data_IF_051628730397
#
_entry.id   IF_051628730397
#
_cell.length_a   1.000
_cell.length_b   1.000
_cell.length_c   1.000
_cell.angle_alpha   90.00
_cell.angle_beta   90.00
_cell.angle_gamma   90.00
#
_symmetry.space_group_name_H-M   'P 1'
#
loop_
_entity.id
_entity.type
_entity.pdbx_description
1 polymer ?
#
# COMPACT_ATOMS: atom_id res chain seq x y z
N UNK A 1 -48.96 -40.41 20.18
CA UNK A 1 -48.25 -41.65 20.51
C UNK A 1 -47.45 -41.61 22.21
N UNK A 2 -47.86 -42.43 22.86
CA UNK A 2 -47.54 -42.62 24.24
C UNK A 2 -46.39 -43.92 24.24
N UNK A 3 -44.99 -43.22 24.93
CA UNK A 3 -43.96 -44.39 24.68
C UNK A 3 -43.47 -45.31 26.16
N UNK A 4 -43.52 -46.19 26.70
CA UNK A 4 -43.43 -46.87 27.39
C UNK A 4 -41.68 -46.98 27.50
N UNK A 5 -41.61 -46.53 28.70
CA UNK A 5 -40.21 -46.81 29.38
C UNK A 5 -40.40 -48.14 30.10
N UNK A 6 -38.67 -48.21 30.10
CA UNK A 6 -38.57 -49.66 30.56
C UNK A 6 -37.79 -49.43 32.42
N UNK A 7 -39.04 -49.58 32.88
CA UNK A 7 -38.62 -50.16 34.55
C UNK A 7 -40.16 -49.07 35.22
N UNK A 8 -41.10 -48.94 34.67
CA UNK A 8 -41.85 -47.78 36.25
C UNK A 8 -43.38 -47.95 35.57
N UNK A 9 -44.10 -48.02 36.53
CA UNK A 9 -45.77 -48.47 35.74
C UNK A 9 -46.63 -46.86 35.86
N UNK A 10 -46.57 -47.19 34.38
CA UNK A 10 -47.22 -46.14 33.51
C UNK A 10 -46.57 -45.16 32.29
N UNK A 11 -47.42 -45.38 31.17
CA UNK A 11 -47.57 -44.25 30.63
C UNK A 11 -47.65 -43.30 30.99
N UNK A 12 -46.43 -42.14 30.39
CA UNK A 12 -46.25 -40.97 30.26
C UNK A 12 -46.55 -40.14 29.25
N UNK A 13 -46.88 -38.66 29.43
CA UNK A 13 -46.62 -37.89 28.29
C UNK A 13 -45.88 -37.19 27.60
N UNK A 14 -45.46 -36.91 26.69
CA UNK A 14 -44.21 -36.77 26.16
C UNK A 14 -44.11 -34.94 26.80
N UNK A 15 -45.07 -34.55 26.71
CA UNK A 15 -45.24 -33.08 27.00
C UNK A 15 -45.53 -32.72 28.34
N UNK A 16 -45.67 -33.84 29.23
CA UNK A 16 -45.71 -33.14 30.96
C UNK A 16 -44.05 -33.84 31.27
N UNK A 17 -43.49 -32.69 31.36
CA UNK A 17 -42.71 -32.92 32.46
C UNK A 17 -42.49 -32.09 34.06
N UNK A 18 -43.14 -33.54 34.55
CA UNK A 18 -43.57 -33.50 35.69
C UNK A 18 -42.63 -32.47 36.25
N UNK A 19 -43.20 -30.84 37.46
CA UNK A 19 -42.13 -30.14 37.33
C UNK A 19 -42.15 -30.82 38.89
N UNK A 20 -41.07 -31.68 39.02
CA UNK A 20 -40.34 -31.85 40.32
C UNK A 20 -39.90 -30.68 40.99
N UNK A 21 -40.92 -30.15 42.28
CA UNK A 21 -40.20 -29.19 43.20
C UNK A 21 -39.25 -29.77 43.39
N UNK A 22 -38.16 -29.45 42.67
CA UNK A 22 -36.55 -30.13 42.78
C UNK A 22 -36.02 -30.21 44.68
N UNK A 23 -35.74 -31.08 44.88
CA UNK A 23 -35.08 -31.46 46.15
C UNK A 23 -34.72 -30.12 46.46
N UNK A 24 -35.39 -29.42 47.54
CA UNK A 24 -34.66 -28.28 48.24
C UNK A 24 -33.19 -28.50 48.55
N UNK A 25 -32.20 -27.60 47.88
CA UNK A 25 -30.70 -27.95 48.31
C UNK A 25 -30.59 -27.94 49.93
N UNK A 26 -29.72 -28.77 49.94
CA UNK A 26 -29.11 -29.35 51.67
C UNK A 26 -28.75 -27.90 51.91
N UNK A 27 -28.94 -28.18 53.57
CA UNK A 27 -28.42 -27.51 54.32
C UNK A 27 -26.59 -26.56 54.08
N UNK A 28 -26.09 -28.16 53.62
CA UNK A 28 -24.78 -27.84 53.26
C UNK A 28 -24.60 -27.58 51.57
N UNK A 29 -25.38 -27.43 50.73
CA UNK A 29 -25.01 -26.42 49.14
C UNK A 29 -25.56 -24.83 49.80
N UNK A 30 -26.38 -24.76 50.71
CA UNK A 30 -26.67 -23.16 51.16
C UNK A 30 -25.24 -22.42 51.79
N UNK A 31 -24.91 -23.11 52.75
CA UNK A 31 -23.50 -23.11 53.14
C UNK A 31 -22.30 -22.86 52.31
N UNK A 32 -22.13 -23.93 50.96
CA UNK A 32 -21.66 -23.66 49.93
C UNK A 32 -21.44 -22.47 48.94
N UNK A 33 -23.33 -22.44 48.52
CA UNK A 33 -23.26 -21.30 47.82
C UNK A 33 -23.03 -19.84 48.78
N UNK A 34 -23.41 -19.53 50.04
CA UNK A 34 -23.54 -18.84 51.08
C UNK A 34 -21.67 -17.95 51.11
N UNK A 35 -20.58 -18.90 51.23
CA UNK A 35 -19.32 -18.81 50.85
C UNK A 35 -18.95 -18.51 49.57
N UNK A 36 -19.38 -18.79 48.92
CA UNK A 36 -19.18 -18.78 47.32
C UNK A 36 -19.70 -17.01 47.15
N UNK A 37 -20.51 -16.75 47.60
CA UNK A 37 -21.40 -15.46 47.50
C UNK A 37 -20.66 -14.80 48.23
N UNK A 38 -20.38 -14.46 49.56
CA UNK A 38 -19.36 -13.89 50.43
C UNK A 38 -17.66 -13.38 49.62
N UNK A 39 -17.41 -14.43 49.19
CA UNK A 39 -15.87 -14.19 48.88
C UNK A 39 -15.98 -13.68 47.42
N UNK A 40 -17.14 -13.71 46.59
CA UNK A 40 -17.26 -12.60 45.39
C UNK A 40 -18.20 -11.23 46.11
N UNK A 41 -18.88 -10.95 46.72
CA UNK A 41 -18.31 -10.06 47.44
C UNK A 41 -17.59 -9.01 48.21
N UNK A 42 -16.78 -9.68 48.23
CA UNK A 42 -15.94 -9.61 49.33
C UNK A 42 -14.17 -9.17 47.90
N UNK A 43 -13.91 -10.02 47.02
CA UNK A 43 -13.46 -9.21 45.94
C UNK A 43 -14.16 -8.02 45.28
N UNK A 44 -15.38 -7.81 44.79
CA UNK A 44 -16.04 -6.80 44.53
C UNK A 44 -15.47 -5.47 45.41
N UNK A 45 -16.09 -5.73 46.75
CA UNK A 45 -15.56 -4.77 47.71
C UNK A 45 -13.87 -4.33 47.79
N UNK A 46 -13.07 -5.05 47.58
CA UNK A 46 -11.79 -4.81 47.39
C UNK A 46 -11.10 -3.94 45.72
N UNK A 47 -11.90 -4.24 44.82
CA UNK A 47 -11.87 -3.95 43.86
C UNK A 47 -12.44 -2.48 43.79
N UNK A 48 -13.84 -2.32 44.20
CA UNK A 48 -14.41 -0.68 44.71
C UNK A 48 -13.66 0.02 45.58
N UNK A 49 -12.94 -0.55 46.59
CA UNK A 49 -12.03 0.51 46.78
C UNK A 49 -10.16 0.43 46.46
N UNK A 50 -9.63 -0.24 45.54
CA UNK A 50 -8.33 -0.23 44.67
C UNK A 50 -9.02 1.18 43.71
N UNK A 51 -8.47 2.17 44.24
CA UNK A 51 -8.21 3.44 43.56
C UNK A 51 -7.34 3.06 42.45
N UNK A 52 -7.98 2.85 41.87
CA UNK A 52 -6.87 3.16 40.40
C UNK A 52 -6.30 4.45 39.63
N UNK A 53 -5.37 4.99 40.61
CA UNK A 53 -4.35 6.07 40.09
C UNK A 53 -3.88 5.64 38.68
N UNK A 54 -4.30 5.17 37.79
CA UNK A 54 -3.65 5.34 36.95
C UNK A 54 -2.60 6.53 36.92
N UNK A 55 -1.10 6.08 36.92
CA UNK A 55 -0.07 6.98 37.12
C UNK A 55 0.23 7.27 35.40
N UNK A 56 -0.35 8.24 34.90
CA UNK A 56 -0.16 9.09 33.49
C UNK A 56 1.20 9.15 33.78
N UNK A 57 1.78 8.45 32.84
CA UNK A 57 3.41 8.24 32.94
C UNK A 57 3.43 9.82 32.24
N UNK A 58 4.09 10.80 33.30
CA UNK A 58 4.29 12.39 32.71
C UNK A 58 5.29 11.72 31.32
N UNK A 59 4.86 12.18 30.26
CA UNK A 59 5.13 12.26 28.91
C UNK A 59 7.28 12.56 29.42
N UNK A 60 7.72 11.34 29.18
CA UNK A 60 9.02 11.72 29.41
C UNK A 60 9.55 12.96 27.95
N UNK A 61 10.02 14.00 28.44
CA UNK A 61 10.48 14.91 27.95
C UNK A 61 10.86 14.61 26.63
N UNK A 62 10.36 14.75 25.58
CA UNK A 62 10.48 14.51 23.58
C UNK A 62 12.31 14.78 23.66
N UNK A 63 12.73 13.82 23.68
CA UNK A 63 14.39 13.31 23.58
C UNK A 63 14.24 14.74 22.35
N UNK A 64 15.13 15.92 23.03
CA UNK A 64 14.84 16.81 21.89
C UNK A 64 16.28 16.31 21.31
N UNK A 65 17.18 15.28 21.92
CA UNK A 65 17.92 14.42 21.25
C UNK A 65 16.95 13.50 19.21
N UNK A 66 16.49 14.41 18.51
CA UNK A 66 16.01 13.72 17.48
C UNK A 66 17.65 12.56 17.18
N UNK A 67 17.53 12.02 16.35
CA UNK A 67 18.29 10.94 15.68
C UNK A 67 19.42 11.48 14.84
N UNK A 68 20.09 12.68 15.22
CA UNK A 68 21.51 12.89 14.95
C UNK A 68 22.11 12.08 13.88
N UNK A 69 21.72 11.65 12.66
CA UNK A 69 22.63 11.00 12.05
C UNK A 69 23.83 12.20 11.56
N UNK A 70 24.43 11.92 12.12
CA UNK A 70 25.84 12.99 12.03
C UNK A 70 26.69 11.97 10.79
N UNK A 71 26.34 12.16 9.45
CA UNK A 71 27.14 11.77 8.63
C UNK A 71 27.90 12.64 8.64
N UNK A 72 29.32 11.80 8.91
CA UNK A 72 30.58 12.38 8.53
C UNK A 72 30.79 12.79 6.98
N UNK A 73 31.10 13.73 7.12
CA UNK A 73 31.63 14.33 5.61
C UNK A 73 32.34 13.63 5.30
N UNK A 74 32.19 12.70 3.90
CA UNK A 74 33.00 11.97 2.71
C UNK A 74 34.42 12.51 2.99
N UNK A 75 35.09 11.36 3.36
CA UNK A 75 36.54 12.03 3.25
C UNK A 75 36.73 12.68 1.91
N UNK A 76 37.10 14.21 2.04
CA UNK A 76 37.80 14.81 1.32
C UNK A 76 38.70 14.27 0.33
N UNK A 77 37.99 13.12 -0.81
CA UNK A 77 38.95 12.81 -1.63
C UNK A 77 39.37 13.94 -2.28
N UNK A 78 40.88 14.23 -1.80
CA UNK A 78 41.47 15.16 -2.73
C UNK A 78 41.69 14.45 -3.97
N UNK A 79 40.80 15.23 -4.83
CA UNK A 79 40.69 14.79 -6.04
C UNK A 79 41.79 14.35 -7.08
N UNK A 80 41.69 12.81 -6.66
CA UNK A 80 43.11 12.28 -7.11
C UNK A 80 43.52 12.60 -8.73
N UNK A 81 44.44 13.54 -8.77
CA UNK A 81 44.47 14.04 -10.23
C UNK A 81 44.29 12.77 -10.92
N UNK A 82 42.80 13.07 -11.64
CA UNK A 82 42.77 12.31 -12.87
C UNK A 82 43.42 12.97 -14.23
N UNK A 83 44.36 12.05 -13.81
CA UNK A 83 45.09 12.04 -15.85
C UNK A 83 44.31 12.15 -16.65
N UNK A 84 43.67 13.30 -17.22
CA UNK A 84 42.77 13.57 -18.26
C UNK A 84 43.56 13.05 -19.32
N UNK A 85 43.15 11.67 -19.23
CA UNK A 85 43.42 10.67 -20.61
C UNK A 85 42.96 11.46 -22.09
N UNK A 86 44.08 11.89 -22.82
CA UNK A 86 43.08 12.82 -24.17
C UNK A 86 41.92 11.66 -24.90
N UNK A 87 41.00 12.43 -24.79
CA UNK A 87 39.97 12.10 -25.17
C UNK A 87 40.54 11.64 -26.97
N UNK A 88 40.14 10.20 -26.96
CA UNK A 88 39.75 8.98 -28.10
C UNK A 88 39.47 9.88 -29.48
N UNK A 89 40.55 9.86 -30.11
CA UNK A 89 40.75 10.15 -31.68
C UNK A 89 39.35 9.77 -32.48
N UNK A 90 38.58 11.52 -32.93
CA UNK A 90 37.25 11.31 -33.41
C UNK A 90 37.33 9.57 -34.32
N UNK A 91 36.30 9.08 -34.55
CA UNK A 91 36.62 8.07 -35.84
C UNK A 91 36.72 8.43 -37.18
N UNK A 92 37.14 8.15 -37.75
CA UNK A 92 37.08 8.94 -39.39
C UNK A 92 35.75 8.46 -39.45
N UNK A 93 35.34 9.50 -40.29
CA UNK A 93 33.89 9.74 -41.02
C UNK A 93 33.78 8.84 -41.95
N UNK A 94 33.55 7.92 -42.65
CA UNK A 94 33.60 6.98 -43.96
C UNK A 94 32.68 8.64 -44.42
N UNK A 95 33.71 8.96 -45.56
CA UNK A 95 32.61 9.89 -46.43
C UNK A 95 31.21 9.06 -47.51
N UNK A 96 29.95 8.79 -47.02
CA UNK A 96 29.61 8.55 -47.90
C UNK A 96 29.30 9.02 -49.42
N UNK A 97 29.15 8.62 -50.37
CA UNK A 97 29.08 8.94 -51.82
C UNK A 97 27.92 9.86 -52.09
N UNK A 98 27.96 10.86 -52.69
CA UNK A 98 26.68 11.34 -53.03
C UNK A 98 26.35 10.69 -54.52
N UNK A 99 24.49 10.29 -53.84
CA UNK A 99 24.22 9.26 -55.53
C UNK A 99 24.73 9.61 -56.44
N UNK A 100 25.25 9.07 -57.70
CA UNK A 100 25.58 9.26 -58.85
C UNK A 100 24.07 9.39 -59.50
N UNK A 101 23.11 9.04 -59.01
CA UNK A 101 21.99 8.29 -60.14
C UNK A 101 21.21 10.18 -60.12
N UNK A 102 20.71 10.22 -61.00
CA UNK A 102 19.92 11.52 -60.80
C UNK A 102 19.16 11.73 -60.80
N UNK A 103 17.96 11.87 -59.36
CA UNK A 103 16.56 11.42 -59.19
C UNK A 103 15.73 12.04 -60.32
N UNK A 104 15.02 11.09 -60.53
CA UNK A 104 13.66 11.06 -61.58
C UNK A 104 12.52 12.35 -61.32
N UNK A 105 12.31 13.46 -61.69
CA UNK A 105 11.65 14.73 -60.95
C UNK A 105 10.45 13.89 -61.60
N UNK A 106 9.22 13.81 -61.21
CA UNK A 106 7.84 13.53 -61.69
C UNK A 106 7.56 14.68 -62.13
N UNK A 107 7.39 14.99 -63.33
CA UNK A 107 6.39 16.40 -64.13
C UNK A 107 5.06 16.14 -64.18
N UNK A 108 4.36 16.17 -62.71
CA UNK A 108 3.00 16.46 -62.75
C UNK A 108 2.43 17.40 -63.73
N UNK A 109 1.46 17.59 -64.91
CA UNK A 109 0.88 18.44 -65.14
C UNK A 109 -0.11 19.03 -63.96
N UNK A 110 0.12 20.26 -63.85
CA UNK A 110 -0.68 21.35 -63.00
C UNK A 110 -1.70 22.05 -64.31
N UNK A 111 -2.86 21.75 -63.91
CA UNK A 111 -3.89 21.95 -64.98
C UNK A 111 -4.43 23.59 -63.84
N UNK A 112 -4.20 25.05 -64.82
CA UNK A 112 -4.74 25.68 -64.19
C UNK A 112 -6.06 26.02 -64.11
N UNK A 113 -7.23 25.31 -64.66
CA UNK A 113 -8.40 25.65 -64.77
C UNK A 113 -9.13 24.61 -63.62
N UNK A 114 -8.71 23.62 -62.76
CA UNK A 114 -8.66 23.09 -62.25
C UNK A 114 -9.52 23.30 -60.86
N UNK A 115 -11.10 22.77 -60.91
CA UNK A 115 -11.69 23.77 -59.67
C UNK A 115 -11.96 22.96 -58.47
N UNK A 116 -11.46 23.48 -57.63
CA UNK A 116 -11.43 22.56 -56.10
C UNK A 116 -13.07 21.87 -56.03
N UNK A 117 -12.45 20.59 -55.96
CA UNK A 117 -13.72 19.72 -55.59
C UNK A 117 -13.34 19.24 -54.46
N UNK A 118 -14.47 18.80 -53.66
CA UNK A 118 -14.24 18.04 -52.26
C UNK A 118 -14.38 16.40 -52.37
N UNK A 119 -13.28 16.22 -53.19
CA UNK A 119 -12.24 15.28 -53.20
C UNK A 119 -11.11 15.34 -51.98
N UNK A 120 -10.84 14.14 -51.68
CA UNK A 120 -9.19 13.65 -50.66
C UNK A 120 -7.94 14.41 -51.59
N UNK A 121 -8.22 14.89 -52.93
CA UNK A 121 -7.26 15.44 -53.78
C UNK A 121 -6.40 16.17 -53.19
N UNK A 122 -5.07 16.10 -53.07
CA UNK A 122 -4.26 16.81 -52.61
C UNK A 122 -4.16 18.67 -53.71
N UNK A 123 -4.35 19.16 -53.45
CA UNK A 123 -4.55 20.17 -54.50
C UNK A 123 -3.17 21.43 -53.80
N UNK A 124 -2.53 21.26 -55.03
CA UNK A 124 -1.09 22.38 -54.17
C UNK A 124 -1.73 24.09 -55.15
N UNK A 125 -2.15 24.96 -54.03
CA UNK A 125 -2.58 26.02 -54.50
C UNK A 125 -1.33 27.03 -54.29
N UNK A 126 0.11 26.35 -54.13
CA UNK A 126 0.52 27.90 -54.52
C UNK A 126 1.99 27.18 -54.60
N UNK A 127 2.78 27.77 -55.61
CA UNK A 127 4.21 27.33 -55.74
C UNK A 127 5.24 28.69 -54.80
N UNK A 128 6.11 27.86 -54.03
CA UNK A 128 7.03 28.87 -53.62
C UNK A 128 8.27 28.57 -54.89
N UNK A 129 8.64 29.81 -55.26
CA UNK A 129 9.41 30.12 -56.31
C UNK A 129 11.07 30.03 -55.86
N UNK A 130 11.25 29.60 -54.48
CA UNK A 130 12.88 29.73 -54.57
C UNK A 130 13.26 28.79 -53.04
N UNK A 131 14.49 28.20 -53.85
CA UNK A 131 15.13 27.24 -52.57
C UNK A 131 15.78 27.99 -51.69
N UNK A 132 15.61 27.21 -50.59
CA UNK A 132 15.62 27.86 -49.05
C UNK A 132 16.87 27.17 -48.57
N UNK A 133 17.86 27.82 -49.45
CA UNK A 133 19.60 26.56 -49.10
C UNK A 133 19.86 27.55 -47.98
N UNK A 134 19.57 29.13 -47.66
CA UNK A 134 20.19 29.43 -46.43
C UNK A 134 19.48 30.10 -45.20
N UNK A 135 18.18 29.34 -45.18
CA UNK A 135 17.47 29.17 -43.56
C UNK A 135 18.16 28.01 -42.90
N UNK A 136 18.11 28.60 -41.49
CA UNK A 136 18.52 27.52 -40.43
C UNK A 136 17.35 26.80 -40.13
N UNK A 137 17.56 25.35 -39.94
CA UNK A 137 16.54 24.63 -40.46
C UNK A 137 15.64 25.06 -39.03
N UNK A 138 14.23 25.06 -39.70
CA UNK A 138 13.25 25.27 -38.87
C UNK A 138 13.26 24.42 -36.86
N UNK A 139 14.08 25.14 -36.54
CA UNK A 139 13.78 24.13 -34.88
C UNK A 139 12.11 23.83 -34.51
N UNK A 140 11.95 22.99 -35.38
CA UNK A 140 10.89 22.52 -34.72
C UNK A 140 10.90 22.64 -32.95
N UNK A 141 10.16 22.98 -32.20
CA UNK A 141 9.69 23.08 -31.04
C UNK A 141 9.55 21.85 -30.85
N UNK A 142 10.53 21.07 -30.62
CA UNK A 142 10.25 19.66 -29.93
C UNK A 142 9.65 19.90 -28.60
N UNK A 143 8.40 19.55 -28.70
CA UNK A 143 7.50 19.39 -27.18
C UNK A 143 8.10 18.83 -26.08
N UNK A 144 8.80 19.26 -24.86
CA UNK A 144 9.63 19.06 -24.02
C UNK A 144 8.31 17.66 -23.45
N UNK A 145 9.10 16.55 -23.74
CA UNK A 145 8.36 15.21 -23.22
C UNK A 145 7.87 15.73 -21.72
N UNK A 146 6.45 15.00 -22.01
CA UNK A 146 5.72 15.31 -20.61
C UNK A 146 6.31 14.90 -19.46
N UNK A 147 6.66 16.23 -18.30
CA UNK A 147 7.42 15.76 -17.04
C UNK A 147 6.59 14.84 -16.08
N UNK A 148 7.60 13.52 -16.04
CA UNK A 148 7.63 12.65 -15.32
C UNK A 148 6.89 12.75 -13.92
N UNK A 149 5.75 12.78 -13.65
CA UNK A 149 5.28 12.91 -12.23
C UNK A 149 5.25 11.86 -11.73
N UNK A 150 6.60 11.88 -10.53
CA UNK A 150 7.11 11.31 -9.32
C UNK A 150 5.93 11.24 -8.02
N UNK A 151 5.42 10.57 -7.39
CA UNK A 151 4.84 10.88 -5.72
C UNK A 151 5.88 10.66 -5.19
N UNK A 152 5.81 11.55 -5.09
CA UNK A 152 7.30 11.18 -3.13
C UNK A 152 6.65 11.38 -1.74
N UNK A 153 5.76 11.40 -1.37
CA UNK A 153 4.86 11.53 -0.37
C UNK A 153 3.58 10.99 -0.08
N UNK A 154 3.24 9.67 -0.46
CA UNK A 154 1.82 9.33 -0.45
C UNK A 154 0.95 9.45 1.21
N UNK A 155 -0.15 9.37 1.25
CA UNK A 155 -0.67 9.73 2.60
C UNK A 155 -2.00 8.26 2.97
N UNK A 156 -1.98 7.62 3.56
CA UNK A 156 -3.51 7.23 3.88
C UNK A 156 -4.94 7.60 3.72
N UNK A 157 -5.72 7.20 2.67
CA UNK A 157 -7.02 7.47 2.67
C UNK A 157 -7.76 6.46 3.79
N UNK A 158 -7.39 5.14 3.80
CA UNK A 158 -7.86 3.79 4.22
C UNK A 158 -7.11 3.18 4.59
N UNK A 159 -6.80 2.82 5.89
CA UNK A 159 -6.37 1.70 6.79
C UNK A 159 -7.34 0.32 6.90
N UNK A 160 -6.45 -0.84 6.99
CA UNK A 160 -7.31 -1.81 7.84
C UNK A 160 -7.38 -1.56 9.16
N UNK A 161 -8.81 -1.67 9.32
CA UNK A 161 -9.69 -2.19 10.71
C UNK A 161 -8.79 -2.80 12.21
N UNK A 162 -8.80 -2.76 13.50
CA UNK A 162 -8.33 -3.41 13.86
C UNK A 162 -9.21 -5.12 14.21
N UNK A 163 -10.31 -5.17 13.47
CA UNK A 163 -10.95 -6.57 13.30
C UNK A 163 -10.41 -7.13 12.21
N UNK A 164 -9.58 -6.32 11.34
CA UNK A 164 -9.16 -6.70 9.86
C UNK A 164 -7.85 -7.22 10.06
N UNK A 165 -7.19 -6.74 10.91
CA UNK A 165 -5.67 -7.18 11.43
C UNK A 165 -5.98 -8.04 12.08
N UNK A 166 -6.90 -8.43 13.60
CA UNK A 166 -7.17 -9.68 14.53
C UNK A 166 -7.69 -11.09 13.49
N UNK A 167 -8.66 -10.51 12.35
CA UNK A 167 -8.46 -11.76 11.29
C UNK A 167 -7.29 -12.53 10.61
N UNK A 168 -6.41 -11.44 10.36
CA UNK A 168 -5.45 -12.16 10.07
C UNK A 168 -3.97 -12.46 10.90
N UNK A 169 -4.22 -12.23 12.40
CA UNK A 169 -2.98 -12.53 13.24
C UNK A 169 -2.37 -13.99 13.22
N UNK A 170 -1.61 -14.10 13.37
CA UNK A 170 -0.93 -15.19 13.15
C UNK A 170 -1.04 -16.18 14.23
N UNK A 171 -1.13 -17.77 14.02
CA UNK A 171 -2.07 -18.50 14.93
C UNK A 171 -0.79 -19.09 15.95
N UNK A 172 0.92 -18.47 15.77
CA UNK A 172 2.16 -19.05 16.59
C UNK A 172 1.70 -17.87 17.91
N UNK A 173 1.80 -16.54 17.11
CA UNK A 173 1.90 -15.39 18.15
C UNK A 173 0.58 -15.27 19.15
N UNK A 174 -0.70 -15.41 18.74
CA UNK A 174 -1.80 -15.50 19.14
C UNK A 174 -1.62 -16.89 20.49
N UNK A 175 -1.32 -17.92 19.65
CA UNK A 175 -0.85 -18.41 21.13
C UNK A 175 0.28 -19.06 21.28
N UNK A 176 1.32 -17.53 21.66
CA UNK A 176 2.15 -17.66 22.72
C UNK A 176 1.80 -16.16 23.33
N UNK A 177 0.51 -15.33 23.11
CA UNK A 177 0.32 -13.86 23.85
C UNK A 177 1.19 -12.99 23.03
N UNK A 178 2.25 -13.41 21.97
CA UNK A 178 2.93 -12.07 21.29
C UNK A 178 2.22 -11.15 20.87
N UNK A 179 2.40 -9.87 21.11
CA UNK A 179 1.73 -8.64 19.98
C UNK A 179 3.32 -8.58 19.46
N UNK A 180 3.36 -8.10 18.33
CA UNK A 180 4.40 -7.69 17.36
C UNK A 180 4.04 -6.32 16.18
N UNK A 181 5.10 -5.78 15.31
CA UNK A 181 4.86 -4.75 14.76
C UNK A 181 5.78 -5.22 13.32
N UNK A 182 5.35 -4.83 12.46
CA UNK A 182 5.87 -4.84 10.56
C UNK A 182 5.90 -3.72 10.26
N UNK A 183 6.90 -3.79 9.12
CA UNK A 183 7.08 -2.49 8.23
C UNK A 183 7.21 -3.42 6.91
N UNK A 184 6.23 -2.56 5.90
CA UNK A 184 6.12 -3.60 5.10
C UNK A 184 6.78 -2.18 3.76
N UNK A 185 6.79 -2.76 2.50
CA UNK A 185 7.12 -1.48 1.81
C UNK A 185 6.05 -2.16 0.48
N UNK A 186 5.47 -1.30 -0.11
CA UNK A 186 3.98 -1.70 -1.05
C UNK A 186 4.02 -0.65 -2.32
N UNK A 187 3.48 -1.19 -3.23
CA UNK A 187 3.38 -0.33 -4.25
C UNK A 187 2.10 0.73 -4.39
N UNK A 188 1.56 1.70 -4.49
CA UNK A 188 0.78 2.72 -4.51
C UNK A 188 0.26 2.70 -5.70
N UNK A 189 -1.20 2.16 -6.62
CA UNK A 189 -1.56 2.26 -8.03
C UNK A 189 -2.36 3.91 -8.09
N UNK A 190 -2.05 3.72 -9.36
CA UNK A 190 -3.04 5.65 -9.86
C UNK A 190 -4.28 5.48 -9.18
N UNK A 191 -5.03 4.47 -8.67
CA UNK A 191 -6.42 4.39 -8.87
C UNK A 191 -5.79 4.45 -6.93
N UNK A 192 -5.15 4.72 -6.28
CA UNK A 192 -5.16 4.54 -4.83
C UNK A 192 -5.18 3.10 -4.17
N UNK A 193 -5.15 2.09 -4.69
CA UNK A 193 -5.12 0.72 -4.35
C UNK A 193 -3.36 0.42 -3.86
N UNK A 194 -3.87 -0.07 -2.71
CA UNK A 194 -1.55 -0.67 -2.32
C UNK A 194 -1.88 -2.45 -2.90
N UNK A 195 -0.59 -2.13 -3.34
CA UNK A 195 -0.49 -3.77 -3.86
C UNK A 195 0.87 -4.22 -3.63
N UNK A 196 1.16 -5.58 -4.17
CA UNK A 196 2.63 -5.18 -4.21
C UNK A 196 3.74 -5.61 -2.84
N UNK A 197 2.95 -5.64 -1.99
CA UNK A 197 3.66 -5.53 -0.39
C UNK A 197 4.83 -6.18 -0.54
N UNK A 198 5.72 -6.03 0.36
CA UNK A 198 6.99 -7.24 0.95
C UNK A 198 7.21 -6.15 2.13
N UNK A 199 7.71 -7.54 3.15
CA UNK A 199 8.30 -7.18 4.13
C UNK A 199 9.77 -7.26 4.44
N UNK A 200 9.75 -5.64 5.22
CA UNK A 200 11.06 -4.94 5.50
C UNK A 200 11.37 -4.92 6.78
N UNK A 201 10.82 -5.16 7.57
CA UNK A 201 11.07 -5.32 9.03
C UNK A 201 10.05 -6.37 9.84
N UNK A 202 10.22 -7.57 10.49
CA UNK A 202 8.79 -7.58 11.78
C UNK A 202 9.82 -8.21 12.88
N UNK A 203 8.91 -7.46 14.12
CA UNK A 203 9.39 -7.60 15.36
C UNK A 203 8.43 -8.10 16.27
N UNK A 204 8.50 -9.23 17.22
CA UNK A 204 9.44 -10.19 17.11
C UNK A 204 9.56 -10.68 15.80
N UNK A 205 10.69 -10.96 15.35
CA UNK A 205 10.92 -11.64 14.15
C UNK A 205 10.50 -13.19 14.45
N UNK A 206 10.08 -13.37 13.26
CA UNK A 206 9.68 -15.06 12.75
C UNK A 206 8.44 -15.84 13.04
N UNK A 207 7.87 -14.73 13.81
CA UNK A 207 6.24 -15.13 13.98
C UNK A 207 5.36 -14.84 13.57
N UNK A 208 5.36 -14.62 12.35
CA UNK A 208 4.56 -14.56 10.92
C UNK A 208 3.56 -12.76 11.04
N UNK A 209 4.05 -11.99 11.39
CA UNK A 209 3.09 -10.74 11.54
C UNK A 209 3.75 -10.35 10.12
N UNK A 210 4.64 -10.83 9.70
CA UNK A 210 5.11 -9.75 8.74
C UNK A 210 4.14 -10.60 7.10
N UNK A 211 3.56 -12.03 7.12
CA UNK A 211 3.05 -12.41 5.98
C UNK A 211 1.50 -12.57 6.49
N UNK A 212 1.69 -12.08 7.95
CA UNK A 212 -0.33 -11.70 8.01
C UNK A 212 -0.62 -10.31 7.58
N UNK A 213 0.76 -9.54 7.36
CA UNK A 213 -0.10 -7.85 7.60
C UNK A 213 -0.27 -7.88 5.79
N UNK A 214 0.25 -8.64 4.90
CA UNK A 214 0.33 -8.56 4.08
C UNK A 214 -1.11 -8.32 3.26
N UNK A 215 -2.29 -9.02 3.62
CA UNK A 215 -3.22 -9.81 3.30
C UNK A 215 -4.09 -8.50 3.33
N UNK A 216 -4.13 -7.98 4.58
CA UNK A 216 -5.22 -6.51 5.24
C UNK A 216 -4.85 -5.22 4.13
N UNK A 217 -3.42 -5.17 4.66
CA UNK A 217 -3.24 -4.30 3.67
C UNK A 217 -3.11 -4.07 2.21
N UNK A 218 -3.15 -4.78 1.45
CA UNK A 218 -3.06 -5.02 0.05
C UNK A 218 -4.59 -4.65 -0.02
N UNK A 219 -5.69 -5.45 0.52
CA UNK A 219 -6.64 -6.06 0.08
C UNK A 219 -7.65 -4.73 0.51
N UNK A 220 -7.43 -3.76 1.66
CA UNK A 220 -7.75 -2.46 2.10
C UNK A 220 -7.52 -0.90 2.37
N UNK A 221 -5.91 -0.91 1.87
CA UNK A 221 -5.01 -0.24 1.93
C UNK A 221 -5.47 0.81 0.91
N UNK A 222 -5.72 2.10 1.23
CA UNK A 222 -5.86 2.94 -0.05
C UNK A 222 -4.74 4.25 0.44
N UNK A 223 -3.82 4.79 -0.32
CA UNK A 223 -3.16 5.56 -0.35
C UNK A 223 -3.23 6.74 -0.96
N UNK A 224 -3.56 8.05 -0.72
CA UNK A 224 -3.83 9.22 -1.41
C UNK A 224 -2.39 9.58 -1.99
N UNK A 225 -2.31 10.09 -3.44
CA UNK A 225 -1.20 10.63 -4.05
C UNK A 225 -1.14 12.68 -3.38
N UNK A 226 -0.47 12.88 -2.65
CA UNK A 226 -0.38 13.97 -2.77
C UNK A 226 0.41 14.80 -3.77
N UNK A 227 -0.34 15.58 -4.60
CA UNK A 227 0.05 16.16 -5.49
C UNK A 227 0.92 17.74 -4.71
N UNK A 228 2.39 17.48 -5.07
CA UNK A 228 3.10 19.09 -4.75
C UNK A 228 2.03 20.00 -5.21
N UNK A 229 1.71 20.88 -3.98
CA UNK A 229 0.87 22.45 -5.08
C UNK A 229 1.46 23.00 -5.73
N UNK A 230 0.98 23.22 -6.89
CA UNK A 230 1.15 24.03 -7.99
C UNK A 230 1.61 25.80 -7.63
#
# INVERSE_FOLDING_TARGET
MMIRTAGGPGMVSPIDFHERKGPRLSRSAWTAIAIVAAAHVGVGIALYYQRFELKLMEAEPTPTEGIFLKLEPRPIIEPEKVERKPAAPNMPIHETPAPATPTEVLSTPINPDATPTNSTTVTLGHTVPESVNNQPPARETVAEPPAVRIIRNPSWVSQPNGEQMMRAYPDRALQRGLAGSVSLNCMVEANGRVSGCSVTSETPAGNGFGRSAQQPVAARGQGQMQTPNA
#
